data_IF_715619911471
#
_entry.id   IF_715619911471
#
_cell.length_a   1.000
_cell.length_b   1.000
_cell.length_c   1.000
_cell.angle_alpha   90.00
_cell.angle_beta   90.00
_cell.angle_gamma   90.00
#
_symmetry.space_group_name_H-M   'P 1'
#
loop_
_entity.id
_entity.type
_entity.pdbx_description
1 polymer ?
#
# COMPACT_ATOMS: atom_id res chain seq x y z
N UNK A 1 -18.58 -10.27 7.13
CA UNK A 1 -18.42 -11.36 8.46
C UNK A 1 -18.96 -10.70 9.92
N UNK A 2 -18.82 -11.35 10.34
CA UNK A 2 -19.72 -10.92 11.82
C UNK A 2 -18.16 -11.05 12.95
N UNK A 3 -18.26 -9.86 13.38
CA UNK A 3 -16.73 -9.80 14.31
C UNK A 3 -17.17 -11.00 15.95
N UNK A 4 -15.82 -11.83 15.52
CA UNK A 4 -15.66 -12.35 16.91
C UNK A 4 -15.46 -10.99 17.49
N UNK A 5 -16.25 -10.56 18.79
CA UNK A 5 -15.70 -9.82 19.76
C UNK A 5 -14.50 -10.66 21.04
N UNK A 6 -13.11 -10.58 20.16
CA UNK A 6 -12.48 -11.02 21.11
C UNK A 6 -11.84 -9.80 21.50
N UNK A 7 -11.69 -10.26 22.99
CA UNK A 7 -10.93 -8.47 23.84
C UNK A 7 -8.99 -8.64 23.33
N UNK A 8 -8.32 -7.54 23.49
CA UNK A 8 -6.77 -7.37 23.41
C UNK A 8 -6.64 -8.10 24.38
N UNK A 9 -5.58 -8.85 23.93
CA UNK A 9 -4.95 -9.85 24.85
C UNK A 9 -3.87 -9.20 25.80
N UNK A 10 -4.17 -9.57 26.55
CA UNK A 10 -3.02 -9.14 27.90
C UNK A 10 -2.31 -9.76 28.80
N UNK A 11 -1.46 -9.25 29.38
CA UNK A 11 -0.17 -10.22 29.78
C UNK A 11 -0.53 -11.28 30.66
N UNK A 12 -1.97 -11.80 31.25
CA UNK A 12 -2.28 -12.76 31.64
C UNK A 12 -2.92 -14.42 31.09
N UNK A 13 -2.72 -13.69 29.61
CA UNK A 13 -3.55 -14.38 28.49
C UNK A 13 -2.04 -15.34 28.48
N UNK A 14 -0.88 -14.74 28.79
CA UNK A 14 -0.02 -15.91 28.29
C UNK A 14 0.76 -16.42 29.56
N UNK A 15 1.01 -18.32 29.46
CA UNK A 15 0.96 -18.99 30.57
C UNK A 15 2.34 -19.07 31.44
N UNK A 16 3.47 -18.21 30.34
CA UNK A 16 4.97 -18.17 30.70
C UNK A 16 5.19 -16.43 30.58
N UNK A 17 5.95 -16.02 31.26
CA UNK A 17 6.30 -14.96 31.40
C UNK A 17 7.29 -14.85 29.97
N UNK A 18 7.36 -14.15 28.59
CA UNK A 18 8.43 -14.39 27.63
C UNK A 18 8.46 -12.91 27.33
N UNK A 19 9.60 -12.50 27.16
CA UNK A 19 10.24 -10.67 26.50
C UNK A 19 9.09 -10.76 25.05
N UNK A 20 8.61 -11.19 24.16
CA UNK A 20 7.48 -10.86 23.29
C UNK A 20 6.38 -10.81 24.04
N UNK A 21 6.14 -11.38 24.80
CA UNK A 21 4.94 -11.23 25.27
C UNK A 21 4.28 -9.69 24.96
N UNK A 22 4.64 -8.83 25.77
CA UNK A 22 4.54 -7.41 25.08
C UNK A 22 4.31 -7.14 23.68
N UNK A 23 5.31 -7.71 22.79
CA UNK A 23 5.36 -7.92 21.53
C UNK A 23 4.34 -7.88 21.26
N UNK A 24 3.67 -9.14 21.14
CA UNK A 24 2.31 -9.78 20.60
C UNK A 24 0.85 -8.61 20.97
N UNK A 25 1.13 -8.03 21.98
CA UNK A 25 0.04 -7.78 22.96
C UNK A 25 -0.19 -5.98 21.83
N UNK A 26 1.30 -5.37 21.87
CA UNK A 26 1.56 -4.31 21.08
C UNK A 26 1.49 -4.17 19.55
N UNK A 27 2.16 -5.20 19.14
CA UNK A 27 1.36 -5.73 17.68
C UNK A 27 -0.33 -6.10 17.51
N UNK A 28 -0.88 -6.80 18.05
CA UNK A 28 -2.50 -6.93 18.19
C UNK A 28 -2.77 -5.21 18.18
N UNK A 29 -2.67 -4.55 19.27
CA UNK A 29 -3.14 -3.17 19.08
C UNK A 29 -2.92 -2.39 17.93
N UNK A 30 -1.55 -2.34 17.06
CA UNK A 30 -1.94 -2.16 15.94
C UNK A 30 -1.95 -2.55 14.89
N UNK A 31 -2.86 -4.13 14.94
CA UNK A 31 -3.34 -4.63 13.96
C UNK A 31 -5.09 -4.07 13.96
N UNK A 32 -5.38 -3.72 15.49
CA UNK A 32 -7.24 -3.63 15.90
C UNK A 32 -6.94 -1.64 15.12
N UNK A 33 -5.95 -1.09 14.79
CA UNK A 33 -5.95 0.18 14.49
C UNK A 33 -5.88 -0.01 12.89
N UNK A 34 -4.83 -0.72 12.28
CA UNK A 34 -4.83 -0.74 11.03
C UNK A 34 -6.62 -1.04 10.16
N UNK A 35 -6.98 -2.32 11.18
CA UNK A 35 -7.95 -2.74 11.00
C UNK A 35 -9.24 -1.61 10.42
N UNK A 36 -9.36 -1.11 11.81
CA UNK A 36 -10.54 0.07 11.57
C UNK A 36 -9.96 1.19 10.44
N UNK A 37 -8.66 1.62 10.13
CA UNK A 37 -8.52 2.22 9.00
C UNK A 37 -8.81 1.49 7.52
N UNK A 38 -8.45 0.37 7.44
CA UNK A 38 -9.15 -0.50 6.83
C UNK A 38 -10.79 -0.65 6.16
N UNK A 39 -11.19 -0.83 7.29
CA UNK A 39 -12.66 -0.60 7.77
C UNK A 39 -13.44 0.69 7.04
N UNK A 40 -12.76 1.35 7.34
CA UNK A 40 -13.16 3.22 7.28
C UNK A 40 -12.78 3.81 5.90
N UNK A 41 -11.97 2.61 5.46
CA UNK A 41 -11.62 3.25 4.13
C UNK A 41 -12.53 2.64 3.22
N UNK A 42 -13.71 1.55 3.34
CA UNK A 42 -14.18 1.00 2.62
C UNK A 42 -15.76 1.88 3.10
N UNK A 43 -16.29 2.67 4.21
CA UNK A 43 -17.05 3.38 4.55
C UNK A 43 -16.97 5.05 4.04
N UNK A 44 -18.04 5.30 2.76
CA UNK A 44 -18.38 6.50 2.26
C UNK A 44 -18.81 7.45 3.63
N UNK A 45 -18.99 7.03 4.37
CA UNK A 45 -19.93 7.80 5.45
C UNK A 45 -18.42 8.21 6.42
N UNK A 46 -17.39 7.98 6.66
CA UNK A 46 -16.61 7.88 7.35
C UNK A 46 -16.38 9.58 7.69
N UNK A 47 -16.29 10.29 8.88
CA UNK A 47 -16.03 11.60 9.28
C UNK A 47 -14.59 11.63 9.71
N UNK A 48 -14.11 13.74 9.80
CA UNK A 48 -13.30 13.45 10.76
C UNK A 48 -12.47 13.06 12.45
N UNK A 49 -14.26 12.96 12.35
CA UNK A 49 -14.05 12.71 14.01
C UNK A 49 -13.59 11.14 14.32
N UNK A 50 -13.98 10.58 13.40
CA UNK A 50 -13.36 9.05 13.55
C UNK A 50 -12.18 8.48 12.96
N UNK A 51 -11.62 9.72 12.11
CA UNK A 51 -9.99 9.76 12.01
C UNK A 51 -9.50 10.29 13.53
N UNK A 52 -9.96 11.72 14.12
CA UNK A 52 -9.32 11.94 15.17
C UNK A 52 -9.22 10.71 16.60
N UNK A 53 -10.39 10.47 16.54
CA UNK A 53 -10.38 8.86 17.61
C UNK A 53 -9.11 7.81 17.18
N UNK A 54 -8.80 7.82 16.07
CA UNK A 54 -7.68 6.91 15.77
C UNK A 54 -6.67 7.60 15.72
N UNK A 55 -6.47 8.80 15.35
CA UNK A 55 -4.96 9.84 15.73
C UNK A 55 -4.57 9.24 17.30
N UNK A 56 -6.01 9.48 17.85
CA UNK A 56 -5.80 9.52 20.03
C UNK A 56 -4.97 8.08 20.14
N UNK A 57 -5.95 7.06 19.73
CA UNK A 57 -5.06 5.52 19.68
C UNK A 57 -3.89 5.50 19.05
N UNK A 58 -3.11 5.96 18.06
CA UNK A 58 -1.82 5.80 17.87
C UNK A 58 -0.48 6.79 18.84
N UNK A 59 -1.56 7.70 19.76
CA UNK A 59 -1.07 8.42 20.72
C UNK A 59 -0.99 7.83 21.96
N UNK A 60 -1.97 7.00 22.30
CA UNK A 60 -2.25 6.05 23.28
C UNK A 60 -1.29 4.75 23.41
N UNK A 61 -0.75 4.13 22.03
CA UNK A 61 -0.31 3.27 21.90
C UNK A 61 1.34 3.97 21.76
N UNK A 62 1.78 5.07 21.33
CA UNK A 62 2.92 5.14 22.01
C UNK A 62 3.56 5.50 23.21
N UNK A 63 2.43 5.90 24.23
CA UNK A 63 2.59 6.47 25.65
C UNK A 63 2.37 4.91 26.05
N UNK A 64 1.31 4.11 26.36
CA UNK A 64 1.60 2.63 26.57
C UNK A 64 2.77 1.61 26.26
N UNK A 65 3.91 2.00 25.45
CA UNK A 65 5.05 1.04 24.48
C UNK A 65 5.83 0.91 25.56
N UNK A 66 5.84 -0.36 26.03
CA UNK A 66 7.14 -0.61 27.35
C UNK A 66 8.40 -0.10 26.86
N UNK A 67 8.98 0.18 27.65
CA UNK A 67 10.50 0.89 27.71
C UNK A 67 11.74 -0.07 27.08
N UNK A 68 11.25 -1.58 27.07
CA UNK A 68 12.05 -2.39 26.58
C UNK A 68 12.05 -2.66 24.67
N UNK A 69 10.47 -1.49 24.03
CA UNK A 69 10.19 -1.81 23.42
C UNK A 69 10.24 -0.61 21.88
N UNK A 70 10.32 0.44 22.85
CA UNK A 70 10.85 1.71 22.23
C UNK A 70 12.09 1.60 21.43
N UNK A 71 12.34 2.37 20.46
CA UNK A 71 13.42 2.53 19.88
C UNK A 71 14.38 3.34 20.45
N UNK A 72 15.63 3.46 21.22
CA UNK A 72 16.46 4.28 21.04
C UNK A 72 17.16 4.89 20.46
N UNK A 73 17.78 6.23 20.05
CA UNK A 73 18.32 6.77 19.15
C UNK A 73 20.04 5.97 19.21
N UNK A 74 20.45 5.80 20.99
CA UNK A 74 21.41 5.64 21.64
C UNK A 74 22.09 4.73 21.15
N UNK A 75 23.09 4.57 20.26
CA UNK A 75 23.34 3.27 19.70
C UNK A 75 24.54 2.33 20.97
N UNK A 76 24.28 2.42 22.41
CA UNK A 76 24.86 1.68 23.47
C UNK A 76 23.96 1.20 24.42
N UNK A 77 22.49 1.89 24.34
CA UNK A 77 21.73 1.30 25.30
C UNK A 77 20.91 -0.34 25.17
N UNK A 78 20.26 -0.70 24.20
CA UNK A 78 19.88 -2.42 24.27
C UNK A 78 20.32 -2.64 22.89
N UNK A 79 19.88 -3.87 22.93
CA UNK A 79 20.41 -5.26 21.51
C UNK A 79 19.76 -4.76 20.62
N UNK A 80 19.75 -4.87 19.36
CA UNK A 80 19.20 -5.16 18.23
C UNK A 80 18.24 -5.96 17.93
N UNK A 81 16.79 -5.86 18.03
CA UNK A 81 15.63 -7.43 17.92
C UNK A 81 15.25 -6.70 16.39
N UNK A 82 15.09 -7.58 15.59
CA UNK A 82 14.34 -7.61 14.33
C UNK A 82 13.09 -7.36 14.56
N UNK A 83 12.64 -8.05 15.37
CA UNK A 83 11.18 -8.40 16.10
C UNK A 83 10.45 -6.54 16.65
N UNK A 84 11.39 -6.00 17.08
CA UNK A 84 11.02 -4.37 17.41
C UNK A 84 11.08 -3.83 16.36
N UNK A 85 12.29 -4.07 15.27
CA UNK A 85 11.95 -3.09 13.99
C UNK A 85 11.03 -3.49 13.30
N UNK A 86 10.34 -4.95 13.21
CA UNK A 86 9.00 -5.01 12.86
C UNK A 86 7.63 -4.41 13.15
N UNK A 87 7.79 -3.91 14.30
CA UNK A 87 6.95 -3.38 15.47
C UNK A 87 6.35 -1.96 14.73
N UNK A 88 7.94 -1.39 14.74
CA UNK A 88 7.74 0.31 14.64
C UNK A 88 7.52 0.13 12.91
N UNK A 89 8.01 -0.61 12.09
CA UNK A 89 7.47 -0.85 10.55
C UNK A 89 5.65 -0.80 10.78
N UNK A 90 5.37 -2.04 11.24
CA UNK A 90 4.09 -1.34 11.42
C UNK A 90 3.21 -0.55 11.31
N UNK A 91 3.99 -0.07 13.18
CA UNK A 91 3.38 1.00 13.05
C UNK A 91 3.71 2.30 12.20
N UNK A 92 4.58 2.97 11.68
CA UNK A 92 4.72 4.07 10.54
C UNK A 92 3.57 3.66 9.33
N UNK A 93 3.96 2.16 8.70
CA UNK A 93 3.09 1.93 7.68
C UNK A 93 1.68 2.49 7.85
N UNK A 94 1.01 1.98 9.25
CA UNK A 94 -0.36 2.03 9.42
C UNK A 94 -0.65 3.96 9.66
N UNK A 95 0.58 4.39 10.08
CA UNK A 95 0.23 5.61 10.28
C UNK A 95 0.43 6.53 9.10
N UNK A 96 0.97 6.13 7.77
CA UNK A 96 1.01 6.76 6.99
C UNK A 96 -0.26 6.45 5.68
N UNK A 97 -0.89 5.94 6.45
CA UNK A 97 -1.96 5.16 6.00
C UNK A 97 -3.19 6.19 6.61
N UNK A 98 -2.77 5.93 7.91
CA UNK A 98 -3.96 7.09 8.55
C UNK A 98 -3.43 8.58 8.10
N UNK A 99 -2.65 9.30 8.24
CA UNK A 99 -2.07 10.32 7.35
C UNK A 99 -2.89 10.44 5.74
N UNK A 100 -2.55 9.49 5.33
CA UNK A 100 -3.35 9.73 4.07
C UNK A 100 -4.82 9.55 3.95
N UNK A 101 -5.56 8.96 4.51
CA UNK A 101 -7.22 8.97 5.02
C UNK A 101 -7.08 10.48 5.23
N UNK A 102 -6.79 11.37 6.44
CA UNK A 102 -6.96 12.50 6.87
C UNK A 102 -6.75 13.26 5.38
N UNK A 103 -6.10 13.10 4.74
CA UNK A 103 -5.48 14.22 3.59
C UNK A 103 -6.19 13.98 2.11
N UNK A 104 -7.57 13.24 2.67
CA UNK A 104 -8.57 12.81 1.50
C UNK A 104 -9.97 13.51 2.12
N UNK A 105 -10.04 13.51 3.40
CA UNK A 105 -11.21 14.48 4.02
C UNK A 105 -10.93 16.03 3.91
N UNK A 106 -9.65 16.47 4.22
CA UNK A 106 -8.90 17.67 4.16
C UNK A 106 -8.90 17.97 2.86
N UNK A 107 -9.34 19.26 2.04
CA UNK A 107 -9.59 19.98 0.75
C UNK A 107 -8.46 20.77 0.92
N UNK A 108 -7.75 21.58 2.07
CA UNK A 108 -6.70 22.09 2.01
C UNK A 108 -5.29 21.69 1.45
N UNK A 109 -5.19 22.46 0.62
CA UNK A 109 -3.77 22.38 -0.19
C UNK A 109 -2.80 22.03 0.64
N UNK A 110 -2.64 23.39 1.78
CA UNK A 110 -1.27 23.56 2.18
C UNK A 110 -1.30 22.35 3.47
N UNK A 111 -2.46 21.68 4.42
CA UNK A 111 -2.36 20.36 4.73
C UNK A 111 -1.69 19.26 4.23
N UNK A 112 -2.47 19.19 2.67
CA UNK A 112 -2.06 18.13 1.94
C UNK A 112 -0.41 18.36 1.90
N UNK A 113 0.07 18.93 1.70
CA UNK A 113 1.71 19.29 1.69
C UNK A 113 2.38 18.74 3.19
N UNK A 114 1.88 19.39 4.14
CA UNK A 114 2.06 18.99 5.34
C UNK A 114 2.01 17.58 5.50
N UNK A 115 1.10 16.87 5.43
CA UNK A 115 0.55 15.74 5.94
C UNK A 115 1.52 14.36 4.74
N UNK A 116 1.87 15.31 3.59
CA UNK A 116 2.51 14.60 2.76
C UNK A 116 4.33 14.42 3.17
N UNK A 117 4.80 15.65 3.81
CA UNK A 117 5.96 15.67 4.14
C UNK A 117 5.83 14.56 5.43
N UNK A 118 5.32 14.47 6.17
CA UNK A 118 5.08 13.41 7.46
C UNK A 118 4.90 11.99 6.87
N UNK A 119 4.07 11.42 5.62
CA UNK A 119 4.50 10.25 5.37
C UNK A 119 5.89 10.16 4.94
N UNK A 120 6.97 11.37 4.73
CA UNK A 120 8.37 10.95 3.85
C UNK A 120 8.89 10.59 4.97
N UNK A 121 8.78 11.74 6.40
CA UNK A 121 9.44 11.56 7.02
C UNK A 121 8.77 9.40 7.99
N UNK A 122 7.90 9.33 8.16
CA UNK A 122 7.85 8.05 8.65
C UNK A 122 8.16 7.09 7.43
N UNK A 123 8.51 6.74 5.96
CA UNK A 123 9.01 6.05 5.38
C UNK A 123 10.48 5.96 5.11
N UNK A 124 11.48 7.10 5.66
CA UNK A 124 12.16 7.39 5.96
C UNK A 124 13.11 6.64 7.42
N UNK A 125 11.95 7.01 8.26
CA UNK A 125 12.16 5.70 9.25
C UNK A 125 11.98 4.15 8.74
N UNK A 126 11.29 3.64 8.41
CA UNK A 126 10.97 2.83 7.52
C UNK A 126 12.30 1.77 7.22
N UNK A 127 12.78 3.14 6.41
CA UNK A 127 13.82 2.34 5.08
C UNK A 127 14.75 2.52 6.39
N UNK A 128 15.16 3.21 7.39
CA UNK A 128 16.18 2.60 8.54
C UNK A 128 15.87 1.67 9.09
N UNK A 129 14.71 1.30 9.12
CA UNK A 129 14.37 -0.16 10.13
C UNK A 129 14.68 -1.15 9.56
N UNK A 130 14.90 -1.11 7.86
CA UNK A 130 14.98 -2.11 6.84
C UNK A 130 16.68 -2.31 6.66
N UNK A 131 17.47 -1.45 6.92
CA UNK A 131 18.31 -0.81 6.54
C UNK A 131 19.39 -1.52 7.59
N UNK A 132 18.76 -1.43 8.93
CA UNK A 132 19.11 -2.26 10.07
C UNK A 132 19.29 -3.54 10.24
N UNK A 133 18.20 -4.18 9.34
CA UNK A 133 17.96 -5.41 9.26
C UNK A 133 19.10 -5.94 7.66
N UNK A 134 18.81 -5.14 6.96
CA UNK A 134 19.84 -5.75 6.12
C UNK A 134 21.38 -5.66 6.55
N UNK A 135 21.66 -4.44 7.15
CA UNK A 135 22.92 -4.79 7.55
C UNK A 135 23.72 -6.11 8.57
N UNK A 136 22.29 -6.52 9.09
CA UNK A 136 22.44 -7.80 9.91
C UNK A 136 22.31 -8.69 9.10
N UNK A 137 22.14 -8.52 7.72
CA UNK A 137 22.19 -10.01 7.47
C UNK A 137 20.07 -10.63 8.03
N UNK A 138 19.92 -10.25 8.43
CA UNK A 138 18.59 -10.54 8.77
C UNK A 138 17.23 -10.77 8.07
N UNK A 139 17.05 -10.13 6.87
CA UNK A 139 16.05 -10.01 5.80
C UNK A 139 15.59 -11.58 5.55
N UNK A 140 16.02 -13.06 5.28
CA UNK A 140 15.64 -14.02 5.42
C UNK A 140 14.72 -14.40 6.60
N UNK A 141 14.47 -13.33 7.72
CA UNK A 141 14.32 -14.24 8.82
C UNK A 141 12.89 -12.97 8.71
N UNK A 142 12.65 -12.10 8.16
CA UNK A 142 11.58 -11.13 8.52
C UNK A 142 10.07 -11.90 7.54
N UNK A 143 8.68 -11.31 8.18
CA UNK A 143 7.40 -12.14 7.72
C UNK A 143 6.61 -11.41 6.57
N UNK A 144 6.59 -12.64 5.38
CA UNK A 144 6.00 -11.58 4.26
C UNK A 144 5.25 -10.58 4.00
N UNK A 145 4.41 -10.38 5.14
CA UNK A 145 3.67 -8.72 5.19
C UNK A 145 4.64 -7.83 4.78
N UNK A 146 6.02 -7.93 5.18
CA UNK A 146 7.23 -6.54 4.69
C UNK A 146 7.33 -6.42 3.41
N UNK A 147 6.88 -7.17 2.79
CA UNK A 147 7.26 -6.94 1.23
C UNK A 147 6.32 -5.97 1.22
N UNK A 148 4.92 -6.06 1.64
CA UNK A 148 3.96 -4.48 1.61
C UNK A 148 4.26 -3.40 2.46
N UNK A 149 5.01 -3.73 3.68
CA UNK A 149 5.71 -2.30 4.08
C UNK A 149 6.44 -1.59 3.18
N UNK A 150 7.26 -2.57 2.58
CA UNK A 150 8.93 -2.07 1.76
C UNK A 150 8.11 -1.69 0.43
N UNK A 151 6.62 -2.19 0.00
CA UNK A 151 6.10 -1.43 -0.84
C UNK A 151 5.30 0.04 -0.80
N UNK A 152 4.69 0.06 0.35
CA UNK A 152 4.17 1.53 1.11
C UNK A 152 5.24 2.30 1.37
N UNK A 153 6.63 1.84 1.78
CA UNK A 153 7.88 3.17 1.86
C UNK A 153 8.21 3.17 0.26
N UNK A 154 8.22 2.58 -0.12
CA UNK A 154 8.89 2.60 -2.11
C UNK A 154 7.99 3.53 -2.33
N UNK A 155 6.70 3.72 -2.55
CA UNK A 155 5.75 4.68 -3.26
C UNK A 155 5.89 5.42 -2.56
N UNK A 156 5.36 5.68 -1.55
CA UNK A 156 6.21 7.14 -0.52
C UNK A 156 7.45 7.76 -1.20
N UNK A 157 9.11 7.35 -1.36
CA UNK A 157 10.24 7.65 -1.92
C UNK A 157 9.67 7.95 -3.33
N UNK A 158 9.02 7.15 -4.30
CA UNK A 158 8.98 7.67 -5.54
C UNK A 158 8.66 8.35 -5.28
N UNK A 159 7.61 9.24 -4.83
CA UNK A 159 6.74 10.05 -4.82
C UNK A 159 7.19 11.52 -4.51
N UNK A 160 8.58 11.27 -2.77
CA UNK A 160 9.02 12.07 -2.94
C UNK A 160 10.00 12.64 -3.92
N UNK A 161 10.81 11.72 -4.52
CA UNK A 161 11.43 12.28 -5.73
C UNK A 161 11.58 12.88 -6.58
N UNK A 162 9.81 13.08 -6.89
CA UNK A 162 8.86 13.86 -7.61
C UNK A 162 8.73 15.67 -6.91
N UNK A 163 8.76 15.31 -5.93
CA UNK A 163 8.16 16.24 -4.76
C UNK A 163 8.66 17.30 -4.66
N UNK A 164 10.32 16.84 -3.91
CA UNK A 164 10.93 17.23 -3.25
C UNK A 164 12.39 17.48 -3.73
N UNK A 165 13.12 18.69 -4.10
CA UNK A 165 14.06 18.50 -5.49
C UNK A 165 15.34 18.60 -4.48
N UNK A 166 15.47 19.11 -3.79
CA UNK A 166 16.62 19.18 -2.98
C UNK A 166 17.30 17.96 -2.28
N UNK A 167 16.35 17.09 -1.74
CA UNK A 167 16.98 15.96 -1.06
C UNK A 167 16.84 14.95 -2.48
N UNK A 168 16.60 14.93 -3.09
CA UNK A 168 16.69 14.13 -4.14
C UNK A 168 18.25 12.53 -3.89
N UNK A 169 18.87 12.78 -3.70
CA UNK A 169 20.03 12.01 -3.35
C UNK A 169 19.16 11.15 -2.58
N UNK A 170 19.07 11.63 -1.23
CA UNK A 170 18.70 10.44 0.10
C UNK A 170 17.55 9.74 -0.82
N UNK A 171 16.49 10.78 -0.75
CA UNK A 171 15.25 9.51 -1.47
C UNK A 171 15.80 8.44 -2.81
N UNK A 172 16.62 8.59 -3.40
CA UNK A 172 17.01 7.38 -3.79
C UNK A 172 17.65 6.60 -3.54
N UNK A 173 18.87 6.65 -2.47
CA UNK A 173 19.15 6.03 -1.51
C UNK A 173 18.44 5.59 -0.85
N UNK A 174 17.10 5.98 -0.60
CA UNK A 174 16.40 5.24 0.47
C UNK A 174 15.66 3.99 -0.22
N UNK A 175 15.04 4.98 -1.84
CA UNK A 175 14.53 3.91 -2.58
C UNK A 175 15.28 2.84 -2.67
N UNK A 176 16.74 2.74 -3.13
CA UNK A 176 17.88 2.02 -3.54
C UNK A 176 18.12 0.52 -2.02
N UNK A 177 17.89 1.00 -0.93
CA UNK A 177 18.16 0.05 0.16
C UNK A 177 16.62 -0.36 0.12
N UNK A 178 15.32 -0.26 -0.13
CA UNK A 178 13.96 -0.96 -0.27
C UNK A 178 14.03 -2.19 -0.80
N UNK A 179 14.82 -1.49 -2.63
CA UNK A 179 14.42 -2.59 -3.42
C UNK A 179 15.68 -3.61 -3.44
N UNK A 180 16.72 -3.07 -2.55
CA UNK A 180 17.98 -4.25 -2.20
C UNK A 180 17.05 -5.39 -0.96
N UNK A 181 16.38 -4.74 0.04
CA UNK A 181 15.32 -5.55 1.07
C UNK A 181 14.72 -6.49 0.37
N UNK A 182 13.80 -5.76 -0.50
CA UNK A 182 13.04 -6.52 -1.58
C UNK A 182 13.44 -7.73 -2.16
N UNK A 183 15.06 -7.69 -2.91
CA UNK A 183 15.40 -8.78 -3.65
C UNK A 183 16.12 -9.60 -2.72
N UNK A 184 16.46 -9.37 -1.61
CA UNK A 184 16.65 -10.64 -0.67
C UNK A 184 16.14 -11.23 0.09
N UNK A 185 14.47 -10.14 -0.08
CA UNK A 185 13.25 -11.21 0.22
C UNK A 185 13.29 -12.37 -0.93
N UNK A 186 13.09 -12.24 -1.58
CA UNK A 186 13.15 -13.28 -2.78
C UNK A 186 12.65 -14.91 -2.91
N UNK A 187 14.52 -15.09 -1.69
CA UNK A 187 14.24 -16.32 -2.05
C UNK A 187 13.43 -17.07 -0.89
N UNK A 188 13.14 -16.13 0.69
CA UNK A 188 11.66 -16.89 1.58
C UNK A 188 10.82 -15.95 1.13
N UNK A 189 10.19 -15.05 0.28
CA UNK A 189 8.89 -14.83 -0.66
C UNK A 189 8.80 -14.63 -1.52
N UNK A 190 7.94 -15.36 -2.63
CA UNK A 190 7.79 -14.77 -3.64
C UNK A 190 7.00 -13.52 -4.32
N UNK A 191 6.08 -13.16 -3.14
CA UNK A 191 5.49 -12.10 -3.85
C UNK A 191 6.32 -10.74 -3.31
N UNK A 192 8.05 -10.53 -2.79
CA UNK A 192 9.03 -9.78 -2.90
C UNK A 192 9.33 -9.56 -4.36
N UNK A 193 9.45 -10.38 -5.26
CA UNK A 193 9.63 -9.75 -6.55
C UNK A 193 8.25 -9.37 -7.53
N UNK A 194 7.19 -9.65 -7.09
CA UNK A 194 5.88 -8.92 -7.33
C UNK A 194 6.04 -7.29 -7.05
N UNK A 195 6.23 -7.24 -5.52
CA UNK A 195 6.47 -5.78 -5.06
C UNK A 195 7.58 -4.71 -5.97
N UNK A 196 9.01 -5.60 -6.09
CA UNK A 196 10.47 -4.42 -6.26
C UNK A 196 9.80 -4.33 -8.31
N UNK A 197 9.39 -5.65 -8.72
CA UNK A 197 8.81 -5.06 -10.33
C UNK A 197 7.68 -4.26 -10.31
N UNK A 198 6.36 -3.86 -9.33
CA UNK A 198 5.48 -3.15 -9.31
C UNK A 198 6.46 -1.44 -8.66
N UNK A 199 7.63 -1.77 -7.98
CA UNK A 199 8.36 0.04 -7.79
C UNK A 199 9.26 0.31 -8.77
N UNK A 200 9.52 -0.70 -9.24
CA UNK A 200 10.23 0.01 -10.89
C UNK A 200 9.51 0.43 -11.91
N UNK A 201 8.05 -0.23 -12.09
CA UNK A 201 7.20 0.42 -12.58
C UNK A 201 6.83 1.58 -12.52
N UNK A 202 6.70 1.86 -11.15
CA UNK A 202 6.23 2.98 -10.78
C UNK A 202 6.93 4.43 -11.28
N UNK A 203 8.38 3.80 -10.88
CA UNK A 203 9.44 4.40 -10.98
C UNK A 203 10.32 5.24 -12.35
N UNK A 204 9.54 3.91 -13.06
CA UNK A 204 9.52 4.58 -14.77
C UNK A 204 8.48 5.21 -15.32
N UNK A 205 7.18 4.92 -14.75
CA UNK A 205 6.34 6.49 -14.96
C UNK A 205 6.45 7.58 -14.25
N UNK A 206 7.27 7.93 -13.12
CA UNK A 206 7.95 9.54 -12.72
C UNK A 206 8.64 9.63 -13.28
N UNK A 207 9.18 8.84 -14.21
CA UNK A 207 10.67 9.42 -15.28
C UNK A 207 10.04 10.16 -16.72
N UNK A 208 9.05 9.44 -16.83
CA UNK A 208 8.42 9.85 -18.22
C UNK A 208 7.60 11.43 -18.44
N UNK A 209 6.75 11.48 -17.36
CA UNK A 209 6.24 12.54 -17.33
C UNK A 209 6.97 13.95 -16.58
N UNK A 210 8.66 13.64 -16.13
CA UNK A 210 9.44 14.94 -15.93
C UNK A 210 10.27 15.17 -17.40
N UNK A 211 10.30 14.58 -18.48
CA UNK A 211 10.70 14.79 -19.52
C UNK A 211 9.78 15.92 -20.40
N UNK A 212 10.37 17.32 -20.64
CA UNK A 212 9.20 18.51 -21.41
C UNK A 212 9.69 17.81 -22.55
N UNK A 213 8.40 17.36 -23.66
CA UNK A 213 7.78 17.04 -24.73
C UNK A 213 8.65 17.88 -25.68
N UNK A 214 10.16 17.66 -26.67
CA UNK A 214 10.21 18.92 -27.43
C UNK A 214 9.47 18.71 -28.58
N UNK A 215 8.81 20.03 -28.48
CA UNK A 215 8.10 20.72 -29.53
C UNK A 215 8.49 20.46 -30.85
N UNK A 216 8.05 19.52 -32.11
CA UNK A 216 8.19 19.54 -33.23
C UNK A 216 6.80 20.23 -33.70
N UNK A 217 6.92 21.76 -33.91
CA UNK A 217 6.12 22.68 -34.53
C UNK A 217 6.45 22.13 -36.11
N UNK A 218 5.54 21.46 -36.90
CA UNK A 218 5.36 21.69 -38.23
C UNK A 218 3.82 21.95 -38.84
N UNK A 219 4.17 23.42 -38.53
CA UNK A 219 3.60 24.17 -39.07
C UNK A 219 2.87 23.78 -40.72
N UNK A 220 2.05 23.32 -41.29
CA UNK A 220 1.32 23.45 -42.77
C UNK A 220 -0.19 23.60 -42.26
N UNK A 221 -0.73 24.90 -43.16
CA UNK A 221 -1.84 25.03 -43.36
C UNK A 221 -2.28 24.22 -44.81
N UNK A 222 -3.57 23.33 -45.30
CA UNK A 222 -4.28 23.73 -46.42
C UNK A 222 -5.52 23.27 -46.04
N UNK A 223 -6.12 23.83 -46.74
CA UNK A 223 -7.92 24.01 -46.29
C UNK A 223 -8.28 23.02 -47.35
N UNK A 224 -9.79 21.86 -47.03
CA UNK A 224 -11.10 22.04 -47.77
C UNK A 224 -11.33 21.01 -48.84
N UNK A 225 -12.29 20.61 -49.10
CA UNK A 225 -13.68 19.89 -48.57
C UNK A 225 -14.24 18.46 -49.05
N UNK A 226 -14.92 18.20 -48.40
CA UNK A 226 -16.46 17.23 -48.83
C UNK A 226 -15.71 15.94 -49.83
N UNK A 227 -16.46 14.56 -49.33
CA UNK A 227 -17.57 14.23 -49.76
C UNK A 227 -18.66 13.17 -49.20
N UNK A 228 -19.71 13.17 -49.59
CA UNK A 228 -21.27 12.60 -49.21
C UNK A 228 -21.57 11.57 -50.02
N UNK A 229 -21.78 10.20 -49.85
CA UNK A 229 -22.45 9.11 -50.08
C UNK A 229 -22.38 8.22 -48.81
N UNK A 230 -23.23 7.11 -48.23
CA UNK A 230 -24.58 6.93 -48.52
C UNK A 230 -25.17 5.82 -49.51
N UNK A 231 -25.88 5.11 -49.42
CA UNK A 231 -26.76 4.09 -50.13
C UNK A 231 -25.82 2.25 -50.05
N UNK A 232 -26.90 1.58 -49.80
CA UNK A 232 -28.19 0.85 -49.53
C UNK A 232 -28.30 -0.27 -48.86
N UNK A 233 -29.31 -0.56 -48.28
CA UNK A 233 -29.37 -1.91 -47.85
C UNK A 233 -29.62 -3.19 -48.69
N UNK A 234 -29.53 -4.55 -48.10
CA UNK A 234 -30.86 -5.17 -47.59
C UNK A 234 -30.36 -6.54 -47.05
N UNK A 235 -31.23 -7.11 -46.07
CA UNK A 235 -32.31 -8.22 -45.86
C UNK A 235 -31.11 -9.47 -45.31
N UNK A 236 -31.77 -10.40 -44.52
CA UNK A 236 -32.36 -10.80 -43.73
C UNK A 236 -32.53 -11.82 -43.03
N UNK A 237 -33.25 -11.71 -41.82
CA UNK A 237 -33.63 -13.34 -41.26
C UNK A 237 -33.49 -14.06 -39.97
N UNK A 238 -35.10 -13.33 -38.78
CA UNK A 238 -35.18 -13.74 -37.82
C UNK A 238 -34.65 -14.76 -37.13
N UNK A 239 -34.33 -14.58 -35.69
CA UNK A 239 -34.00 -15.59 -34.68
C UNK A 239 -35.34 -16.64 -34.37
N UNK A 240 -35.72 -18.07 -33.96
CA UNK A 240 -34.77 -17.88 -32.34
C UNK A 240 -34.66 -19.20 -31.44
N UNK A 241 -34.00 -18.96 -30.58
CA UNK A 241 -34.01 -20.06 -29.60
C UNK A 241 -33.19 -21.54 -29.13
N UNK A 242 -32.75 -21.99 -27.78
CA UNK A 242 -32.20 -22.57 -27.11
C UNK A 242 -32.76 -24.19 -27.36
N UNK A 243 -32.01 -24.98 -27.33
CA UNK A 243 -32.61 -26.38 -26.56
C UNK A 243 -32.46 -26.05 -25.25
N UNK A 244 -32.88 -26.98 -24.40
CA UNK A 244 -33.14 -27.63 -22.86
C UNK A 244 -33.47 -28.64 -22.69
N UNK A 245 -32.99 -29.63 -21.57
CA UNK A 245 -33.67 -30.90 -21.13
C UNK A 245 -32.58 -31.95 -21.50
N UNK A 246 -32.79 -33.17 -21.66
CA UNK A 246 -32.65 -33.86 -20.07
C UNK A 246 -31.86 -34.78 -20.29
N UNK A 247 -31.56 -36.04 -18.89
CA UNK A 247 -32.00 -35.88 -17.47
C UNK A 247 -31.34 -36.44 -16.81
N UNK A 248 -31.68 -36.86 -15.84
CA UNK A 248 -31.42 -37.84 -14.54
C UNK A 248 -30.18 -39.55 -14.51
N UNK A 249 -29.38 -39.27 -13.49
CA UNK A 249 -29.32 -40.49 -12.78
C UNK A 249 -29.13 -40.45 -11.70
N UNK A 250 -29.34 -40.99 -10.61
CA UNK A 250 -29.12 -40.77 -8.83
C UNK A 250 -28.78 -42.11 -8.34
N UNK A 251 -27.82 -41.76 -7.53
CA UNK A 251 -27.07 -42.77 -6.75
C UNK A 251 -26.18 -42.20 -5.66
N UNK A 252 -26.87 -41.77 -4.50
CA UNK A 252 -26.43 -42.36 -3.01
C UNK A 252 -24.67 -41.75 -2.34
N UNK A 253 -24.95 -41.53 -1.61
CA UNK A 253 -23.51 -40.56 -0.96
C UNK A 253 -23.11 -42.25 0.01
N UNK A 254 -21.84 -41.93 0.43
CA UNK A 254 -21.55 -41.13 2.00
C UNK A 254 -20.50 -40.23 2.15
N UNK A 255 -20.18 -39.77 3.37
CA UNK A 255 -19.67 -39.22 3.67
C UNK A 255 -19.25 -37.62 3.59
N UNK A 256 -19.57 -36.33 4.25
CA UNK A 256 -19.63 -35.16 3.92
C UNK A 256 -18.17 -34.62 4.62
N UNK A 257 -17.25 -34.82 3.70
CA UNK A 257 -15.97 -33.72 3.97
C UNK A 257 -16.17 -32.76 3.03
N UNK A 258 -16.06 -31.10 3.63
CA UNK A 258 -16.07 -29.76 2.43
C UNK A 258 -14.78 -30.09 1.35
N UNK A 259 -15.33 -30.20 0.43
CA UNK A 259 -14.25 -30.03 -0.69
C UNK A 259 -13.54 -28.79 -0.63
N UNK A 260 -12.51 -28.42 -0.62
CA UNK A 260 -11.84 -27.25 -0.97
C UNK A 260 -11.58 -27.37 -2.17
N UNK A 261 -11.86 -26.08 -2.87
CA UNK A 261 -11.65 -25.52 -4.16
C UNK A 261 -10.38 -26.28 -4.64
N UNK A 262 -10.10 -26.90 -5.94
CA UNK A 262 -8.94 -27.51 -6.12
C UNK A 262 -7.94 -25.80 -6.36
N UNK A 263 -7.18 -25.36 -5.27
CA UNK A 263 -6.26 -24.12 -5.91
C UNK A 263 -5.07 -24.47 -6.57
N UNK A 264 -5.44 -24.05 -7.97
CA UNK A 264 -3.74 -24.53 -8.84
C UNK A 264 -2.67 -23.14 -8.41
N UNK A 265 -1.61 -23.42 -8.51
CA UNK A 265 -0.54 -22.43 -7.79
C UNK A 265 -0.34 -20.97 -8.38
N UNK A 266 -1.85 -20.33 -8.85
CA UNK A 266 -2.05 -19.05 -9.23
C UNK A 266 -2.96 -18.37 -8.46
N UNK A 267 -3.52 -18.74 -6.97
CA UNK A 267 -4.74 -18.93 -6.78
C UNK A 267 -4.18 -17.62 -5.00
N UNK A 268 -3.11 -16.38 -5.19
CA UNK A 268 -3.32 -15.58 -4.43
C UNK A 268 -3.80 -14.17 -4.73
N UNK A 269 -4.92 -13.99 -3.98
CA UNK A 269 -5.80 -13.00 -4.89
C UNK A 269 -4.34 -11.43 -5.06
N UNK A 270 -4.88 -11.32 -6.34
CA UNK A 270 -4.08 -10.36 -7.11
C UNK A 270 -5.64 -9.00 -6.85
N UNK A 271 -6.71 -9.43 -6.44
CA UNK A 271 -7.56 -8.75 -6.01
C UNK A 271 -7.19 -7.71 -4.65
N UNK A 272 -6.66 -8.52 -3.77
CA UNK A 272 -6.33 -8.07 -2.33
C UNK A 272 -4.74 -7.12 -2.11
N UNK A 273 -4.08 -7.48 -3.45
CA UNK A 273 -2.85 -6.51 -3.59
C UNK A 273 -3.59 -5.33 -4.61
N UNK A 274 -4.50 -5.45 -5.43
CA UNK A 274 -4.85 -4.39 -6.50
C UNK A 274 -6.08 -3.30 -5.48
N UNK A 275 -6.86 -3.77 -5.03
CA UNK A 275 -7.88 -3.02 -4.36
C UNK A 275 -6.79 -2.06 -3.05
N UNK A 276 -5.67 -2.66 -2.93
CA UNK A 276 -5.22 -1.97 -1.51
C UNK A 276 -3.99 -0.72 -2.45
N UNK A 277 -4.20 -0.66 -3.98
CA UNK A 277 -3.06 0.54 -4.62
C UNK A 277 -4.23 1.14 -4.83
N UNK A 278 -5.73 1.22 -5.21
CA UNK A 278 -6.68 2.08 -6.04
C UNK A 278 -6.46 3.28 -4.93
N UNK A 279 -6.31 3.59 -3.60
CA UNK A 279 -6.33 4.74 -2.70
C UNK A 279 -5.00 5.16 -2.67
N UNK A 280 -4.01 5.00 -3.20
CA UNK A 280 -2.78 5.77 -3.34
C UNK A 280 -2.86 6.52 -4.63
N UNK A 281 -3.08 6.37 -5.57
CA UNK A 281 -2.58 7.32 -6.57
C UNK A 281 -4.40 6.97 -7.91
N UNK A 282 -5.08 6.42 -7.58
CA UNK A 282 -6.11 6.05 -8.39
C UNK A 282 -6.62 7.83 -8.77
N UNK A 283 -6.85 8.61 -7.81
CA UNK A 283 -7.35 9.89 -8.41
C UNK A 283 -6.23 10.62 -8.64
N UNK A 284 -4.84 10.48 -9.00
CA UNK A 284 -3.79 11.99 -9.43
C UNK A 284 -3.22 11.78 -10.49
N UNK A 285 -4.08 10.83 -11.42
CA UNK A 285 -4.58 10.76 -12.97
C UNK A 285 -5.09 12.10 -13.74
N UNK A 286 -4.38 13.13 -14.09
CA UNK A 286 -4.75 14.40 -14.67
C UNK A 286 -5.40 15.08 -14.28
N UNK A 287 -4.66 16.45 -13.67
CA UNK A 287 -5.34 17.61 -13.48
C UNK A 287 -4.21 18.82 -14.34
N UNK A 288 -3.84 18.54 -15.81
CA UNK A 288 -3.10 19.27 -16.47
C UNK A 288 -2.78 20.92 -16.63
N UNK A 289 -2.79 21.47 -15.35
CA UNK A 289 -3.46 23.07 -15.24
C UNK A 289 -2.59 23.49 -14.34
N UNK A 290 -1.76 24.95 -14.36
CA UNK A 290 -1.04 25.46 -13.17
C UNK A 290 0.73 25.08 -12.77
N UNK A 291 1.38 24.71 -13.76
CA UNK A 291 2.56 24.88 -14.08
C UNK A 291 2.82 26.32 -14.62
N UNK A 292 2.45 27.43 -13.92
CA UNK A 292 2.99 28.91 -14.25
C UNK A 292 3.09 30.17 -13.25
N UNK A 293 4.06 30.97 -13.07
CA UNK A 293 4.18 31.90 -11.82
C UNK A 293 3.81 31.56 -10.60
N UNK A 294 5.12 31.46 -9.47
CA UNK A 294 5.38 32.63 -8.81
C UNK A 294 6.48 32.63 -8.52
N UNK A 295 7.84 33.42 -9.08
CA UNK A 295 8.86 34.06 -9.28
C UNK A 295 8.66 35.51 -8.12
N UNK A 296 9.92 35.84 -7.28
CA UNK A 296 10.16 37.07 -6.66
C UNK A 296 8.44 37.51 -5.73
N UNK A 297 8.70 37.34 -4.52
CA UNK A 297 9.23 38.40 -3.65
C UNK A 297 9.18 37.65 -1.78
#
# INVERSE_FOLDING_TARGET
>A
MQDTDVRLPTMDDFPVSHPDNNIFIQKSKLCMILGRLAQMRQNPSTSYSDLAVLGESFEEWCADLPEELKLREEYHSQPHRRIVSELHILYHASYIIYLQALTKLDTEVHSTRAAFEQCVRRSSRMTRLFEAILYRNEVAYIRPINNWFCLVAGLIQIRALATFTEDRALYNDELTIIKTVLQDMIPSSASAALVLRNLQHCETSVGTVSKPARSTSNHTTTNDPLNLSMDDHREGGIDPLFPSQDHSDMNLRPDLAPRLPNMGPNGIDEYFLVDSFDLAFGNLQSSPCMLEDWSLS
#
